data_IF_143057932658
#
_entry.id   IF_143057932658
#
_cell.length_a   1.000
_cell.length_b   1.000
_cell.length_c   1.000
_cell.angle_alpha   90.00
_cell.angle_beta   90.00
_cell.angle_gamma   90.00
#
_symmetry.space_group_name_H-M   'P 1'
#
loop_
_entity.id
_entity.type
_entity.pdbx_description
1 polymer ?
#
# COMPACT_ATOMS: atom_id res chain seq x y z
N UNK A 1 -9.04 15.90 8.97
CA UNK A 1 -8.26 15.07 7.80
C UNK A 1 -6.63 14.53 8.40
N UNK A 2 -6.54 13.26 7.90
CA UNK A 2 -5.43 12.41 8.29
C UNK A 2 -4.24 12.09 7.78
N UNK A 3 -2.82 12.04 8.28
CA UNK A 3 -1.67 12.09 7.66
C UNK A 3 -1.23 10.94 8.35
N UNK A 4 -0.77 9.79 7.68
CA UNK A 4 -0.52 8.30 8.19
C UNK A 4 0.96 7.86 7.72
N UNK A 5 1.74 8.32 8.64
CA UNK A 5 2.89 7.68 8.55
C UNK A 5 2.76 6.00 8.40
N UNK A 6 2.92 5.15 6.97
CA UNK A 6 2.78 3.90 6.84
C UNK A 6 4.12 3.59 6.61
N UNK A 7 4.80 4.38 6.31
CA UNK A 7 7.00 3.57 5.76
C UNK A 7 7.15 3.01 6.41
N UNK A 8 6.92 2.41 7.94
CA UNK A 8 7.50 1.08 8.19
C UNK A 8 6.36 0.06 7.77
N UNK A 9 5.42 0.39 7.78
CA UNK A 9 4.55 -1.14 7.17
C UNK A 9 4.55 -1.68 5.92
N UNK A 10 5.21 -0.29 4.90
CA UNK A 10 4.89 -0.65 3.56
C UNK A 10 6.46 -1.14 3.33
N UNK A 11 7.47 -0.82 4.26
CA UNK A 11 8.67 -1.62 4.14
C UNK A 11 8.67 -3.37 4.16
N UNK A 12 7.87 -3.45 5.53
CA UNK A 12 7.84 -4.93 6.38
C UNK A 12 7.22 -5.57 5.90
N UNK A 13 5.86 -5.11 5.31
CA UNK A 13 4.75 -6.03 4.83
C UNK A 13 4.61 -6.22 3.16
N UNK A 14 4.96 -5.34 2.49
CA UNK A 14 5.41 -5.43 1.08
C UNK A 14 6.54 -5.43 0.50
N UNK A 15 7.67 -4.32 0.50
CA UNK A 15 8.91 -4.66 0.02
C UNK A 15 9.57 -5.91 0.12
N UNK A 16 9.60 -6.11 1.97
CA UNK A 16 10.13 -7.41 1.96
C UNK A 16 9.69 -8.47 1.12
N UNK A 17 8.33 -9.11 1.12
CA UNK A 17 7.90 -10.18 0.60
C UNK A 17 9.00 -9.93 -1.13
N UNK A 18 8.25 -8.85 -2.05
CA UNK A 18 8.66 -8.39 -3.22
C UNK A 18 10.03 -8.92 -3.20
N UNK A 19 11.13 -8.71 -2.77
CA UNK A 19 12.02 -8.99 -2.75
C UNK A 19 12.38 -9.99 -2.52
N UNK A 20 11.75 -10.58 -1.21
CA UNK A 20 12.20 -12.36 -1.09
C UNK A 20 11.57 -13.10 -2.13
N UNK A 21 10.50 -12.64 -3.09
CA UNK A 21 9.99 -13.46 -4.06
C UNK A 21 10.79 -12.95 -5.62
N UNK A 22 11.92 -12.71 -5.29
CA UNK A 22 12.07 -11.88 -6.78
C UNK A 22 11.36 -11.05 -7.68
N UNK A 23 10.17 -10.78 -6.80
CA UNK A 23 9.44 -9.98 -7.87
C UNK A 23 9.65 -8.89 -8.98
N UNK A 24 9.32 -8.99 -10.06
CA UNK A 24 10.07 -8.17 -11.39
C UNK A 24 9.12 -8.27 -12.60
N UNK A 25 8.68 -6.97 -12.75
CA UNK A 25 8.11 -6.95 -14.17
C UNK A 25 8.97 -6.81 -14.96
N UNK A 26 8.31 -7.25 -16.90
CA UNK A 26 8.91 -7.39 -17.66
C UNK A 26 10.86 -7.25 -17.68
N UNK A 27 11.24 -8.28 -16.73
CA UNK A 27 12.51 -8.51 -16.30
C UNK A 27 13.34 -7.10 -16.24
N UNK A 28 12.63 -6.57 -15.51
CA UNK A 28 13.35 -4.57 -15.54
C UNK A 28 12.94 -4.10 -14.35
N UNK A 29 11.12 -4.26 -14.43
CA UNK A 29 10.82 -3.09 -13.41
C UNK A 29 10.10 -4.06 -11.99
N UNK A 30 10.62 -3.42 -10.67
CA UNK A 30 10.53 -3.52 -9.41
C UNK A 30 9.50 -3.24 -8.62
N UNK A 31 8.27 -3.01 -9.29
CA UNK A 31 7.11 -3.15 -8.90
C UNK A 31 6.96 -1.54 -8.15
N UNK A 32 7.63 -0.53 -7.41
CA UNK A 32 7.53 0.53 -6.54
C UNK A 32 5.93 1.16 -6.30
N UNK A 33 5.72 1.44 -7.62
CA UNK A 33 4.03 2.44 -7.48
C UNK A 33 3.07 1.17 -7.41
N UNK A 34 3.05 -0.15 -7.96
CA UNK A 34 1.91 -1.33 -7.44
C UNK A 34 2.00 -1.90 -6.73
N UNK A 35 3.18 -1.73 -5.47
CA UNK A 35 3.69 -2.26 -4.42
C UNK A 35 2.90 -1.17 -3.15
N UNK A 36 3.20 -0.03 -3.34
CA UNK A 36 2.64 1.27 -2.48
C UNK A 36 1.30 1.41 -2.43
N UNK A 37 0.59 1.03 -3.54
CA UNK A 37 -1.06 1.47 -3.37
C UNK A 37 -1.65 0.46 -3.02
N UNK A 38 -1.44 -0.72 -2.82
CA UNK A 38 -2.14 -1.53 -1.66
C UNK A 38 -2.24 -1.05 -0.19
N UNK A 39 -1.24 -0.54 0.08
CA UNK A 39 -0.75 -0.63 1.71
C UNK A 39 -1.37 1.06 1.81
N UNK A 40 -1.69 1.82 0.66
CA UNK A 40 -2.19 3.31 0.92
C UNK A 40 -3.48 2.80 0.84
N UNK A 41 -4.33 1.88 -0.21
CA UNK A 41 -5.70 1.53 -0.44
C UNK A 41 -5.76 0.88 1.60
N UNK A 42 -5.17 0.00 2.37
CA UNK A 42 -5.59 -0.36 3.49
C UNK A 42 -5.17 0.42 4.39
N UNK A 43 -5.06 1.13 4.47
CA UNK A 43 -5.13 2.67 5.61
C UNK A 43 -6.51 3.45 5.13
N UNK A 44 -6.47 3.76 3.73
CA UNK A 44 -7.79 4.10 3.74
C UNK A 44 -8.73 3.67 3.80
N UNK A 45 -9.19 2.27 3.76
CA UNK A 45 -10.70 1.35 3.89
C UNK A 45 -10.16 1.46 5.77
N UNK A 46 -9.31 1.39 6.12
CA UNK A 46 -9.24 1.08 8.39
C UNK A 46 -9.65 2.44 8.58
N UNK A 47 -9.39 3.95 8.22
CA UNK A 47 -10.01 5.25 8.30
C UNK A 47 -11.46 5.05 8.39
N UNK A 48 -11.95 4.81 6.96
CA UNK A 48 -12.92 4.83 6.60
C UNK A 48 -14.01 3.72 8.02
N UNK A 49 -13.54 2.86 7.64
CA UNK A 49 -14.43 1.88 8.93
C UNK A 49 -14.35 2.85 10.31
N UNK A 50 -13.23 3.04 10.92
CA UNK A 50 -13.38 3.88 11.96
C UNK A 50 -14.01 5.14 12.10
N UNK A 51 -14.38 5.80 10.73
CA UNK A 51 -15.08 7.00 10.97
C UNK A 51 -16.29 6.66 10.44
N UNK A 52 -16.87 5.73 10.29
CA UNK A 52 -18.13 4.66 9.71
C UNK A 52 -18.52 5.12 8.08
N UNK A 53 -17.75 5.84 7.19
CA UNK A 53 -17.20 5.85 6.29
C UNK A 53 -18.24 4.87 5.28
N UNK A 54 -19.21 4.74 4.80
CA UNK A 54 -19.82 3.84 3.92
C UNK A 54 -19.33 3.71 2.80
N UNK A 55 -18.13 4.58 1.89
CA UNK A 55 -17.77 5.06 0.68
C UNK A 55 -16.24 5.68 0.82
N UNK A 56 -15.50 5.31 -0.25
CA UNK A 56 -13.75 5.70 -0.09
C UNK A 56 -14.14 6.40 -1.59
N UNK A 57 -13.39 6.80 -2.50
CA UNK A 57 -12.81 7.66 -3.74
C UNK A 57 -11.61 7.66 -3.99
N UNK A 58 -10.82 8.07 -5.00
CA UNK A 58 -9.38 7.87 -5.81
C UNK A 58 -9.49 8.78 -6.99
N UNK A 59 -8.69 9.21 -7.10
CA UNK A 59 -8.16 9.93 -8.46
C UNK A 59 -7.26 8.75 -9.38
#
# INVERSE_FOLDING_TARGET
>A
VFIEDISKEFVEEFIWPAIQSSALYEDRYLLGTSLARPCIARKQVEIAQREGAKYVSHG
#
